data_IF_041506884806
#
_entry.id   IF_041506884806
#
_cell.length_a   1.000
_cell.length_b   1.000
_cell.length_c   1.000
_cell.angle_alpha   90.00
_cell.angle_beta   90.00
_cell.angle_gamma   90.00
#
_symmetry.space_group_name_H-M   'P 1'
#
loop_
_entity.id
_entity.type
_entity.pdbx_description
1 polymer ?
#
# COMPACT_ATOMS: atom_id res chain seq x y z
N UNK A 1 15.69 9.49 -22.10
CA UNK A 1 14.90 9.24 -21.90
C UNK A 1 13.75 10.10 -21.77
N UNK A 2 12.85 10.37 -22.63
CA UNK A 2 11.70 11.64 -21.54
C UNK A 2 11.03 11.22 -20.90
N UNK A 3 10.87 11.61 -19.55
CA UNK A 3 9.90 10.65 -18.33
C UNK A 3 8.67 11.24 -18.69
N UNK A 4 7.81 10.29 -18.53
CA UNK A 4 6.36 10.00 -18.50
C UNK A 4 5.97 10.87 -17.68
N UNK A 5 5.31 12.04 -18.59
CA UNK A 5 4.68 13.36 -18.49
C UNK A 5 3.62 12.91 -17.52
N UNK A 6 2.67 12.18 -18.13
CA UNK A 6 1.54 11.25 -18.11
C UNK A 6 1.62 10.46 -16.85
N UNK A 7 2.26 9.39 -16.79
CA UNK A 7 2.71 8.69 -15.49
C UNK A 7 2.81 9.61 -13.62
N UNK A 8 3.40 10.50 -13.71
CA UNK A 8 3.97 11.50 -12.65
C UNK A 8 2.67 12.16 -12.63
N UNK A 9 1.95 12.40 -13.68
CA UNK A 9 0.10 13.50 -13.77
C UNK A 9 -0.84 12.58 -13.14
N UNK A 10 -0.96 11.08 -13.42
CA UNK A 10 -2.18 10.07 -13.05
C UNK A 10 -1.63 9.90 -11.41
N UNK A 11 -0.38 9.75 -11.31
CA UNK A 11 -0.35 9.62 -9.69
C UNK A 11 -0.28 10.05 -8.96
N UNK A 12 -0.49 11.66 -9.74
CA UNK A 12 -0.45 12.52 -8.67
C UNK A 12 -1.87 13.11 -8.48
N UNK A 13 -2.93 12.86 -9.28
CA UNK A 13 -4.43 12.50 -9.45
C UNK A 13 -5.05 11.11 -8.49
N UNK A 14 -4.04 10.38 -8.44
CA UNK A 14 -4.24 9.26 -7.41
C UNK A 14 -4.41 9.57 -6.25
N UNK A 15 -2.97 10.22 -5.97
CA UNK A 15 -2.94 10.68 -4.65
C UNK A 15 -3.47 11.20 -4.25
N UNK A 16 -4.04 12.29 -4.34
CA UNK A 16 -4.95 13.79 -4.52
C UNK A 16 -6.39 12.93 -3.84
N UNK A 17 -6.62 12.23 -4.81
CA UNK A 17 -8.00 11.13 -4.80
C UNK A 17 -7.68 9.97 -3.12
N UNK A 18 -6.87 9.81 -3.09
CA UNK A 18 -6.37 8.76 -1.83
C UNK A 18 -6.52 9.87 -0.57
N UNK A 19 -6.13 10.92 -0.70
CA UNK A 19 -5.43 11.63 0.75
C UNK A 19 -7.22 12.17 1.19
N UNK A 20 -8.33 12.48 0.30
CA UNK A 20 -9.69 12.97 0.14
C UNK A 20 -10.29 11.78 1.09
N UNK A 21 -10.25 10.10 0.20
CA UNK A 21 -10.99 9.13 0.59
C UNK A 21 -10.65 9.06 1.98
N UNK A 22 -9.09 8.64 2.46
CA UNK A 22 -8.82 8.70 3.72
C UNK A 22 -8.92 9.36 4.65
N UNK A 23 -9.06 10.77 4.32
CA UNK A 23 -9.15 11.74 5.27
C UNK A 23 -11.14 11.74 5.51
N UNK A 24 -12.14 11.07 4.36
CA UNK A 24 -13.36 10.85 4.76
C UNK A 24 -13.39 9.87 5.76
N UNK A 25 -12.67 8.73 5.84
CA UNK A 25 -12.58 7.55 5.96
C UNK A 25 -12.34 7.91 7.81
N UNK A 26 -11.33 9.00 8.15
CA UNK A 26 -11.21 9.49 9.50
C UNK A 26 -12.19 10.21 10.16
N UNK A 27 -12.73 11.29 9.49
CA UNK A 27 -13.81 11.96 9.72
C UNK A 27 -14.97 10.92 10.11
N UNK A 28 -15.58 10.20 9.26
CA UNK A 28 -16.70 9.13 9.85
C UNK A 28 -16.50 7.91 10.90
N UNK A 29 -15.01 7.64 10.85
CA UNK A 29 -14.83 6.82 12.28
C UNK A 29 -14.79 7.76 13.72
N UNK A 30 -13.89 9.22 13.18
CA UNK A 30 -13.84 10.04 14.79
C UNK A 30 -15.85 10.48 14.81
N UNK A 31 -16.40 10.43 14.15
CA UNK A 31 -17.95 11.04 13.83
C UNK A 31 -18.80 10.00 14.94
N UNK A 32 -18.53 8.77 14.61
CA UNK A 32 -18.96 7.57 15.38
C UNK A 32 -18.98 7.41 16.50
N UNK A 33 -17.40 8.17 16.94
CA UNK A 33 -16.89 7.54 18.16
C UNK A 33 -17.40 8.58 19.31
N UNK A 34 -17.12 9.89 18.52
CA UNK A 34 -17.86 11.19 19.31
C UNK A 34 -19.03 11.59 19.48
N UNK A 35 -19.81 11.40 18.49
CA UNK A 35 -21.18 12.50 17.76
C UNK A 35 -22.39 11.38 17.83
N UNK A 36 -21.97 9.94 17.87
CA UNK A 36 -23.19 8.96 17.87
C UNK A 36 -23.67 8.96 16.21
N UNK A 37 -22.88 9.27 15.63
CA UNK A 37 -23.48 9.03 14.00
C UNK A 37 -23.34 7.56 13.81
N UNK A 38 -24.80 7.37 13.17
CA UNK A 38 -25.02 5.69 12.53
C UNK A 38 -24.67 6.01 11.45
N UNK A 39 -23.43 5.73 10.97
CA UNK A 39 -22.95 5.23 9.28
C UNK A 39 -22.97 3.63 9.46
N UNK A 40 -23.65 3.18 8.57
CA UNK A 40 -23.37 1.77 7.80
C UNK A 40 -21.57 1.81 7.81
N UNK A 41 -21.26 0.54 8.51
CA UNK A 41 -19.43 0.20 8.39
C UNK A 41 -19.92 -1.40 7.90
N UNK A 42 -19.66 -1.87 6.51
CA UNK A 42 -19.25 -3.03 5.95
C UNK A 42 -17.76 -3.85 6.45
N UNK A 43 -17.65 -4.29 7.43
CA UNK A 43 -16.45 -5.30 7.61
C UNK A 43 -16.92 -6.40 6.68
N UNK A 44 -15.64 -6.47 5.94
CA UNK A 44 -15.79 -8.28 5.32
C UNK A 44 -17.23 -9.08 5.17
N UNK A 45 -17.75 -7.94 4.68
CA UNK A 45 -18.93 -8.48 4.01
C UNK A 45 -20.56 -8.50 5.10
N UNK A 46 -19.82 -8.04 6.41
CA UNK A 46 -20.83 -8.10 7.53
C UNK A 46 -21.17 -6.56 7.81
N UNK A 47 -22.22 -6.07 7.39
CA UNK A 47 -22.57 -4.47 8.04
C UNK A 47 -22.44 -4.66 9.63
N UNK A 48 -21.91 -4.62 10.43
CA UNK A 48 -22.40 -3.79 11.93
C UNK A 48 -22.51 -2.24 11.98
N UNK A 49 -23.85 -2.20 13.30
CA UNK A 49 -23.79 -1.30 13.67
C UNK A 49 -23.69 -0.69 14.98
N UNK A 50 -23.18 -2.38 15.75
CA UNK A 50 -22.49 -2.01 16.83
C UNK A 50 -21.08 -1.90 17.04
N UNK A 51 -20.58 -1.01 18.00
CA UNK A 51 -19.23 -0.55 18.19
C UNK A 51 -18.79 -1.10 19.44
N UNK A 52 -18.25 -2.77 19.03
CA UNK A 52 -17.76 -3.38 20.35
C UNK A 52 -15.78 -2.51 20.17
N UNK A 53 -15.34 -2.82 21.37
CA UNK A 53 -13.46 -2.97 21.66
C UNK A 53 -12.76 -3.70 20.52
N UNK A 54 -13.66 -4.43 20.42
CA UNK A 54 -13.03 -5.67 19.21
C UNK A 54 -13.68 -5.06 17.70
N UNK A 55 -14.08 -4.89 17.13
CA UNK A 55 -14.29 -4.21 16.25
C UNK A 55 -14.02 -3.12 15.93
N UNK A 56 -13.38 -2.01 17.23
CA UNK A 56 -12.90 -0.51 16.89
C UNK A 56 -11.03 -1.03 16.85
N UNK A 57 -10.65 -2.16 17.47
CA UNK A 57 -9.74 -2.30 16.71
C UNK A 57 -9.03 -3.16 15.67
N UNK A 58 -9.84 -3.72 14.98
CA UNK A 58 -10.09 -4.03 13.48
C UNK A 58 -9.69 -3.29 12.92
N UNK A 59 -11.16 -1.93 12.99
CA UNK A 59 -11.06 -1.18 12.17
C UNK A 59 -9.78 -0.10 12.14
N UNK A 60 -9.19 0.41 13.66
CA UNK A 60 -7.90 0.58 13.87
C UNK A 60 -7.01 0.91 13.16
N UNK A 61 -6.75 -0.93 12.92
CA UNK A 61 -5.53 -1.67 12.16
C UNK A 61 -6.12 -1.21 10.61
N UNK A 62 -7.05 -1.34 10.20
CA UNK A 62 -7.39 -1.19 8.97
C UNK A 62 -6.96 -0.15 8.59
N UNK A 63 -7.73 1.34 9.37
CA UNK A 63 -6.85 2.48 8.92
C UNK A 63 -5.62 2.88 9.13
N UNK A 64 -4.60 2.02 10.31
CA UNK A 64 -3.48 1.98 10.11
C UNK A 64 -2.59 1.48 8.67
N UNK A 65 -3.13 0.50 8.40
CA UNK A 65 -2.62 0.15 6.95
C UNK A 65 -3.16 0.63 6.22
N UNK A 66 -4.15 1.43 6.03
CA UNK A 66 -4.93 2.24 4.74
C UNK A 66 -3.61 3.35 4.86
N UNK A 67 -3.34 4.09 5.70
CA UNK A 67 -2.21 4.84 5.73
C UNK A 67 -0.75 4.61 5.50
N UNK A 68 -0.59 3.52 5.68
CA UNK A 68 0.82 3.15 4.90
C UNK A 68 0.83 3.06 3.43
N UNK A 69 -0.37 2.36 2.90
CA UNK A 69 -0.85 2.44 1.38
C UNK A 69 -0.38 4.14 0.74
N UNK A 70 -1.11 4.79 1.08
CA UNK A 70 -0.81 6.02 0.85
C UNK A 70 0.36 6.49 1.20
N UNK A 71 0.96 6.33 1.94
CA UNK A 71 2.95 6.48 2.38
C UNK A 71 3.60 5.96 1.38
N UNK A 72 3.24 4.49 0.61
CA UNK A 72 3.87 3.64 -0.68
C UNK A 72 3.48 4.48 -1.70
N UNK A 73 2.76 5.17 -2.03
CA UNK A 73 1.92 6.11 -3.32
C UNK A 73 2.85 7.13 -3.18
N UNK A 74 2.96 7.37 -1.57
CA UNK A 74 3.99 8.95 -1.46
C UNK A 74 5.16 8.43 -2.03
N UNK A 75 5.62 7.59 -1.98
CA UNK A 75 7.17 7.03 -2.32
C UNK A 75 7.50 6.76 -3.85
N UNK A 76 6.10 6.43 -4.40
CA UNK A 76 6.00 6.23 -5.70
C UNK A 76 6.31 7.36 -6.65
N UNK A 77 5.40 8.05 -5.55
CA UNK A 77 5.71 9.21 -6.62
C UNK A 77 7.19 10.13 -6.73
N UNK A 78 7.92 10.42 -5.32
CA UNK A 78 9.25 10.45 -5.29
C UNK A 78 10.24 9.55 -6.13
N UNK A 79 9.86 8.49 -6.04
CA UNK A 79 10.76 7.17 -7.12
C UNK A 79 10.33 8.31 -8.65
N UNK A 80 9.56 8.16 -9.16
CA UNK A 80 9.10 8.70 -10.16
C UNK A 80 9.83 9.82 -10.20
N UNK A 81 9.35 10.97 -9.61
CA UNK A 81 10.41 12.20 -9.82
C UNK A 81 11.92 12.20 -9.71
N UNK A 82 12.04 11.47 -9.51
CA UNK A 82 13.72 11.16 -9.34
C UNK A 82 14.19 10.40 -11.07
N UNK A 83 13.22 9.52 -11.51
CA UNK A 83 13.60 9.02 -13.18
C UNK A 83 13.54 10.70 -13.66
N UNK A 84 12.98 11.88 -13.61
CA UNK A 84 12.99 13.14 -14.16
C UNK A 84 14.21 13.83 -14.24
N UNK A 85 15.38 13.71 -12.92
CA UNK A 85 16.78 13.64 -12.66
C UNK A 85 17.23 13.47 -14.38
N UNK A 86 18.80 13.50 -14.18
CA UNK A 86 19.75 13.63 -15.09
C UNK A 86 20.65 12.11 -14.47
N UNK A 87 20.31 11.69 -13.57
CA UNK A 87 20.92 10.24 -12.81
C UNK A 87 20.23 8.69 -13.00
N UNK A 88 19.98 8.30 -13.60
CA UNK A 88 19.62 7.00 -13.38
C UNK A 88 20.89 5.87 -12.88
N UNK A 89 20.26 5.37 -11.92
CA UNK A 89 20.26 4.32 -11.30
C UNK A 89 20.95 5.02 -9.27
N UNK A 90 20.45 6.05 -9.41
CA UNK A 90 21.16 6.66 -7.79
C UNK A 90 20.67 5.94 -7.43
N UNK A 91 21.37 5.96 -5.74
CA UNK A 91 21.18 5.61 -4.68
C UNK A 91 19.62 5.12 -4.17
N UNK A 92 19.29 6.87 -4.10
CA UNK A 92 17.78 6.92 -4.02
C UNK A 92 17.11 6.08 -4.74
N UNK A 93 16.65 6.11 -5.47
CA UNK A 93 15.96 5.04 -6.49
C UNK A 93 16.21 3.56 -5.82
N UNK A 94 17.23 2.61 -5.86
CA UNK A 94 17.66 1.98 -5.55
C UNK A 94 16.90 1.47 -3.87
N UNK A 95 17.01 2.78 -2.63
CA UNK A 95 16.25 2.40 -1.81
C UNK A 95 15.04 2.46 -1.81
N UNK A 96 14.21 3.65 -2.98
CA UNK A 96 12.91 3.93 -3.07
C UNK A 96 12.38 2.21 -3.21
N UNK A 97 13.02 1.69 -4.60
CA UNK A 97 12.77 0.18 -4.86
C UNK A 97 12.14 -0.36 -3.87
N UNK A 98 13.06 -0.58 -3.20
CA UNK A 98 13.19 -1.57 -2.11
C UNK A 98 12.48 -1.47 -0.76
N UNK A 99 12.17 -0.31 -0.53
CA UNK A 99 11.49 0.47 0.50
C UNK A 99 10.18 0.47 -0.05
N UNK A 100 9.64 0.51 -0.82
CA UNK A 100 8.38 0.67 -1.60
C UNK A 100 7.96 -0.88 -1.94
N UNK A 101 8.39 -1.78 -2.18
CA UNK A 101 8.56 -3.15 -1.86
C UNK A 101 8.57 -3.69 -1.07
N UNK A 102 9.10 -3.75 0.16
CA UNK A 102 9.46 -4.00 1.61
C UNK A 102 7.77 -3.45 2.56
N UNK A 103 7.68 -2.20 1.87
CA UNK A 103 6.00 -1.96 2.87
C UNK A 103 4.75 -3.12 2.05
N UNK A 104 4.86 -3.20 0.50
CA UNK A 104 3.53 -3.86 0.17
C UNK A 104 3.60 -5.00 0.61
N UNK A 105 5.05 -5.39 0.77
CA UNK A 105 4.43 -6.85 1.50
C UNK A 105 4.37 -7.22 3.18
N UNK A 106 4.83 -6.24 3.81
CA UNK A 106 4.39 -5.48 5.14
C UNK A 106 3.18 -5.69 5.16
N UNK A 107 2.28 -4.02 4.72
CA UNK A 107 1.12 -4.14 4.78
C UNK A 107 -0.23 -5.54 4.21
N UNK A 108 0.69 -6.31 2.80
CA UNK A 108 -0.07 -7.19 2.32
C UNK A 108 -0.75 -8.82 3.72
N UNK A 109 0.94 -8.50 4.53
CA UNK A 109 0.77 -9.92 5.32
C UNK A 109 0.03 -9.03 6.23
N UNK A 110 -0.13 -7.77 7.14
CA UNK A 110 -0.87 -7.40 7.85
C UNK A 110 -2.23 -7.34 7.34
N UNK A 111 -2.57 -7.26 6.66
CA UNK A 111 -4.05 -7.38 6.30
C UNK A 111 -4.87 -8.61 6.10
N UNK A 112 -3.69 -9.83 6.01
CA UNK A 112 -3.82 -11.09 6.07
C UNK A 112 -4.19 -11.26 7.40
N UNK A 113 -3.70 -10.73 8.16
CA UNK A 113 -3.78 -11.06 9.80
C UNK A 113 -5.15 -10.46 10.28
N UNK A 114 -5.25 -9.23 9.84
CA UNK A 114 -6.15 -8.40 10.85
C UNK A 114 -7.81 -8.66 9.58
N UNK A 115 -7.75 -9.40 8.55
CA UNK A 115 -8.91 -10.51 8.00
C UNK A 115 -8.91 -11.92 8.73
N UNK A 116 -7.61 -12.67 8.71
CA UNK A 116 -8.39 -13.68 9.85
C UNK A 116 -8.60 -13.69 11.29
N UNK A 117 -8.24 -12.35 11.83
CA UNK A 117 -9.16 -12.08 13.36
C UNK A 117 -9.79 -11.37 13.01
N UNK A 118 -10.80 -10.80 12.04
CA UNK A 118 -11.78 -10.27 11.55
C UNK A 118 -12.53 -11.39 11.56
N UNK A 119 -12.59 -12.24 11.01
CA UNK A 119 -13.35 -13.34 10.22
C UNK A 119 -13.38 -14.58 11.83
N UNK A 120 -12.26 -14.70 12.16
CA UNK A 120 -12.57 -15.42 13.60
C UNK A 120 -14.19 -14.79 14.97
N UNK A 121 -13.55 -13.19 14.88
CA UNK A 121 -14.25 -12.60 15.87
C UNK A 121 -15.64 -12.16 15.36
N UNK A 122 -15.84 -12.19 14.22
CA UNK A 122 -17.26 -11.87 13.82
C UNK A 122 -17.97 -12.69 13.51
N UNK A 123 -17.75 -14.00 12.65
CA UNK A 123 -18.65 -15.19 12.47
C UNK A 123 -18.38 -16.13 13.26
N UNK A 124 -17.65 -16.30 13.82
CA UNK A 124 -17.15 -16.99 15.12
C UNK A 124 -16.84 -18.85 14.12
N UNK A 125 -16.48 -18.29 13.11
CA UNK A 125 -16.02 -19.44 12.27
C UNK A 125 -14.29 -18.94 11.59
N UNK A 126 -13.46 -19.73 11.68
CA UNK A 126 -12.43 -19.54 11.16
C UNK A 126 -12.24 -20.23 9.85
N UNK A 127 -13.28 -19.07 8.94
CA UNK A 127 -13.30 -18.95 7.40
C UNK A 127 -11.52 -18.22 6.91
N UNK A 128 -10.96 -19.36 6.61
CA UNK A 128 -9.45 -18.63 5.57
C UNK A 128 -10.62 -18.74 4.28
N UNK A 129 -10.73 -17.07 4.01
CA UNK A 129 -11.56 -16.80 2.83
C UNK A 129 -10.16 -16.08 2.04
N UNK A 130 -9.25 -17.40 1.38
CA UNK A 130 -8.59 -16.76 0.07
C UNK A 130 -10.02 -17.04 -0.42
N UNK A 131 -10.51 -15.59 -1.19
CA UNK A 131 -11.87 -15.31 -1.78
C UNK A 131 -10.50 -14.81 -2.36
N UNK A 132 -10.73 -16.05 -3.87
CA UNK A 132 -10.60 -15.75 -5.00
C UNK A 132 -11.30 -14.78 -6.20
N UNK A 133 -11.47 -13.60 -5.37
CA UNK A 133 -12.65 -12.57 -6.25
C UNK A 133 -11.47 -11.56 -6.96
N UNK A 134 -11.70 -12.14 -8.59
CA UNK A 134 -10.90 -11.64 -9.71
C UNK A 134 -9.09 -11.51 -9.30
N UNK A 135 -8.75 -12.23 -10.05
CA UNK A 135 -7.16 -12.71 -9.96
C UNK A 135 -6.32 -11.34 -9.82
N UNK A 136 -7.16 -10.25 -10.46
CA UNK A 136 -6.67 -8.67 -9.41
C UNK A 136 -6.58 -8.09 -8.20
N UNK A 137 -7.48 -8.73 -7.70
CA UNK A 137 -7.86 -8.15 -6.24
C UNK A 137 -7.26 -9.40 -5.10
N UNK A 138 -6.90 -10.17 -5.79
CA UNK A 138 -5.87 -11.65 -4.53
C UNK A 138 -4.64 -10.48 -3.83
N UNK A 139 -4.71 -10.79 -2.82
CA UNK A 139 -3.77 -10.17 -1.88
C UNK A 139 -2.15 -11.07 -2.34
N UNK A 140 -1.94 -12.59 -3.35
CA UNK A 140 -1.12 -12.65 -3.41
C UNK A 140 -0.23 -11.86 -4.99
N UNK A 141 -1.27 -11.53 -6.06
CA UNK A 141 -0.81 -10.36 -6.64
C UNK A 141 -0.31 -9.05 -6.03
N UNK A 142 -0.95 -8.81 -4.86
CA UNK A 142 -0.24 -7.59 -4.23
C UNK A 142 1.06 -7.72 -3.70
N UNK A 143 1.14 -9.04 -3.19
CA UNK A 143 2.37 -9.50 -2.88
C UNK A 143 3.50 -9.94 -3.77
N UNK A 144 3.48 -10.84 -4.97
CA UNK A 144 4.09 -10.85 -5.83
C UNK A 144 4.40 -9.30 -6.50
N UNK A 145 3.61 -8.29 -6.32
CA UNK A 145 4.01 -6.73 -6.95
C UNK A 145 5.28 -6.25 -6.08
N UNK A 146 5.07 -6.26 -4.75
CA UNK A 146 5.90 -6.02 -3.65
C UNK A 146 7.53 -6.63 -3.89
N UNK A 147 7.65 -8.00 -4.09
CA UNK A 147 8.62 -8.52 -4.48
C UNK A 147 9.19 -8.30 -5.32
N UNK A 148 8.77 -7.96 -6.78
CA UNK A 148 8.91 -7.89 -7.90
C UNK A 148 9.86 -5.94 -7.33
N UNK A 149 9.07 -5.24 -7.13
CA UNK A 149 9.76 -3.58 -6.62
C UNK A 149 10.89 -4.14 -6.04
N UNK A 150 10.98 -5.03 -4.64
CA UNK A 150 12.69 -5.02 -4.36
C UNK A 150 13.52 -5.79 -5.40
N UNK A 151 12.70 -6.67 -6.04
CA UNK A 151 13.84 -7.15 -7.36
C UNK A 151 14.39 -6.03 -8.66
N UNK A 152 13.33 -5.32 -8.75
CA UNK A 152 13.72 -3.52 -9.39
C UNK A 152 14.63 -3.41 -8.83
N UNK A 153 14.95 -3.01 -7.33
CA UNK A 153 15.99 -2.01 -6.58
C UNK A 153 17.45 -3.29 -6.70
N UNK A 154 17.40 -4.39 -6.77
CA UNK A 154 18.34 -4.99 -6.54
C UNK A 154 19.22 -5.06 -8.17
N UNK A 155 17.99 -4.94 -9.59
CA UNK A 155 18.27 -5.05 -10.63
C UNK A 155 18.93 -3.18 -10.46
N UNK A 156 18.73 -2.33 -10.06
CA UNK A 156 19.22 -1.13 -10.12
C UNK A 156 20.61 -1.10 -9.68
N UNK A 157 20.58 -1.82 -8.73
CA UNK A 157 22.15 -1.71 -8.30
C UNK A 157 23.13 -2.67 -8.94
N UNK A 158 22.59 -3.43 -9.22
CA UNK A 158 23.63 -4.56 -10.37
C UNK A 158 24.00 -3.75 -11.44
N UNK A 159 23.00 -3.12 -12.15
CA UNK A 159 23.24 -1.96 -13.49
C UNK A 159 24.14 -0.96 -12.67
N UNK A 160 23.62 -0.22 -11.36
CA UNK A 160 24.76 1.18 -11.53
C UNK A 160 26.38 0.34 -11.05
N UNK A 161 26.46 -1.00 -10.50
CA UNK A 161 27.76 -1.22 -10.41
C UNK A 161 28.42 -1.40 -11.37
N UNK A 162 28.14 -2.29 -12.39
CA UNK A 162 28.60 -2.05 -14.52
C UNK A 162 28.95 -0.70 -15.07
N UNK A 163 28.35 0.24 -14.83
CA UNK A 163 28.24 1.43 -15.09
C UNK A 163 29.54 2.03 -14.02
N UNK A 164 29.39 1.68 -13.06
CA UNK A 164 30.99 2.45 -11.96
C UNK A 164 32.20 1.64 -12.75
N UNK A 165 32.10 0.31 -13.42
CA UNK A 165 33.27 -0.83 -13.58
C UNK A 165 33.51 0.14 -14.87
N UNK A 166 33.04 0.59 -15.83
CA UNK A 166 33.00 0.43 -17.37
C UNK A 166 33.54 2.13 -17.01
N UNK A 167 32.73 3.09 -16.50
CA UNK A 167 33.70 4.24 -16.32
C UNK A 167 34.89 4.62 -15.48
N UNK A 168 35.85 2.74 -14.96
CA UNK A 168 36.73 2.88 -14.29
C UNK A 168 38.02 2.33 -15.17
N UNK A 169 37.43 1.84 -16.56
CA UNK A 169 38.01 0.88 -17.50
C UNK A 169 38.32 1.82 -19.01
N UNK A 170 37.50 2.90 -19.05
CA UNK A 170 37.59 3.72 -20.16
C UNK A 170 38.56 4.82 -19.85
#
# INVERSE_FOLDING_TARGET
>A
MKPPVLLKTILGICFILLIISYGSLIFTYVGMLFFDFQFLIEINNNITTEFTWKTTMIVLANVIVSGISIYIIYLLRKLIRSFFKEEIFSRLQISLFNLIGQLIVLCTIAQFFIDFFANLILENRAKLSFTIDSAFDSSLFILALGLFFIYLGKLFSKSRELKQENELTV
#
